data_IF_086102316940
#
_entry.id   IF_086102316940
#
_cell.length_a   1.000
_cell.length_b   1.000
_cell.length_c   1.000
_cell.angle_alpha   90.00
_cell.angle_beta   90.00
_cell.angle_gamma   90.00
#
_symmetry.space_group_name_H-M   'P 1'
#
loop_
_entity.id
_entity.type
_entity.pdbx_description
1 polymer ?
#
# COMPACT_ATOMS: atom_id res chain seq x y z
N UNK A 1 -56.61 17.21 -8.32
CA UNK A 1 -55.95 15.98 -7.72
C UNK A 1 -56.49 15.16 -6.89
N UNK A 2 -56.46 13.58 -7.54
CA UNK A 2 -57.42 12.38 -6.78
C UNK A 2 -56.69 12.28 -5.34
N UNK A 3 -57.45 12.29 -4.28
CA UNK A 3 -56.47 11.61 -2.96
C UNK A 3 -55.33 11.05 -3.01
N UNK A 4 -54.28 11.16 -2.53
CA UNK A 4 -53.27 10.16 -2.56
C UNK A 4 -53.83 8.41 -1.88
N UNK A 5 -54.15 7.99 -2.17
CA UNK A 5 -54.39 6.29 -1.60
C UNK A 5 -53.15 5.96 -0.48
N UNK A 6 -53.87 5.77 0.68
CA UNK A 6 -52.92 5.78 1.50
C UNK A 6 -53.49 4.07 2.19
N UNK A 7 -52.23 3.22 1.90
CA UNK A 7 -52.08 1.93 2.32
C UNK A 7 -52.17 1.92 3.85
N UNK A 8 -52.75 0.88 4.50
CA UNK A 8 -52.83 0.90 5.99
C UNK A 8 -51.80 -0.41 6.34
N UNK A 9 -50.36 -0.52 6.45
CA UNK A 9 -49.93 -1.72 6.62
C UNK A 9 -49.89 -1.98 7.89
N UNK A 10 -50.19 -2.87 8.30
CA UNK A 10 -49.73 -3.65 9.86
C UNK A 10 -48.67 -4.03 9.93
N UNK A 11 -48.06 -3.17 11.24
CA UNK A 11 -46.61 -3.32 11.07
C UNK A 11 -46.15 -4.88 11.75
N UNK A 12 -47.06 -4.68 12.75
CA UNK A 12 -46.92 -6.51 13.44
C UNK A 12 -46.85 -7.68 12.92
N UNK A 13 -47.65 -7.95 11.68
CA UNK A 13 -47.97 -8.68 10.49
C UNK A 13 -46.19 -8.80 9.96
N UNK A 14 -45.49 -7.85 10.09
CA UNK A 14 -44.36 -8.04 9.35
C UNK A 14 -43.46 -9.17 9.43
N UNK A 15 -43.35 -9.82 8.51
CA UNK A 15 -41.61 -10.87 8.65
C UNK A 15 -40.48 -10.85 7.84
N UNK A 16 -39.53 -10.38 8.46
CA UNK A 16 -38.37 -9.99 8.09
C UNK A 16 -37.95 -11.62 7.53
N UNK A 17 -37.64 -11.62 6.46
CA UNK A 17 -36.71 -12.72 5.37
C UNK A 17 -35.76 -11.75 4.73
N UNK A 18 -34.76 -12.75 4.46
CA UNK A 18 -33.60 -12.36 4.08
C UNK A 18 -33.08 -10.99 3.85
N UNK A 19 -33.02 -10.28 5.02
CA UNK A 19 -32.16 -8.98 5.01
C UNK A 19 -30.84 -9.12 4.50
N UNK A 20 -31.23 -7.93 3.34
CA UNK A 20 -29.88 -7.73 2.10
C UNK A 20 -29.20 -6.27 2.33
N UNK A 21 -27.89 -5.84 2.10
CA UNK A 21 -27.29 -4.82 2.29
C UNK A 21 -27.75 -4.10 1.24
N UNK A 22 -27.64 -2.57 0.87
CA UNK A 22 -28.12 -1.89 0.21
C UNK A 22 -27.23 -0.58 0.06
N UNK A 23 -26.83 -0.21 0.77
CA UNK A 23 -26.16 0.79 0.83
C UNK A 23 -24.71 1.47 -0.08
N UNK A 24 -23.79 0.10 0.35
CA UNK A 24 -22.58 0.44 -0.43
C UNK A 24 -22.77 -0.20 -1.45
N UNK A 25 -23.87 -0.89 -2.25
CA UNK A 25 -24.23 -1.41 -3.70
C UNK A 25 -24.63 -0.09 -4.05
N UNK A 26 -25.05 0.29 -3.60
CA UNK A 26 -26.05 1.85 -4.16
C UNK A 26 -24.71 3.00 -4.85
N UNK A 27 -23.87 3.26 -3.33
CA UNK A 27 -23.20 4.32 -3.75
C UNK A 27 -21.89 4.00 -4.45
N UNK A 28 -21.71 2.38 -4.69
CA UNK A 28 -20.92 1.68 -5.36
C UNK A 28 -21.21 1.97 -6.78
N UNK A 29 -22.60 1.93 -7.27
CA UNK A 29 -22.81 1.55 -8.42
C UNK A 29 -23.34 3.49 -8.93
N UNK A 30 -23.25 4.27 -7.99
CA UNK A 30 -23.58 5.61 -8.28
C UNK A 30 -22.07 6.27 -8.83
N UNK A 31 -21.11 5.89 -7.68
CA UNK A 31 -19.89 5.93 -8.25
C UNK A 31 -19.28 5.40 -9.73
N UNK A 32 -19.55 3.97 -9.83
CA UNK A 32 -19.01 3.44 -11.30
C UNK A 32 -19.92 4.52 -12.29
N UNK A 33 -21.08 4.96 -12.29
CA UNK A 33 -22.16 5.41 -13.14
C UNK A 33 -20.93 7.03 -13.29
N UNK A 34 -20.64 7.48 -12.27
CA UNK A 34 -19.89 9.10 -12.23
C UNK A 34 -18.60 8.95 -13.50
N UNK A 35 -18.17 7.83 -13.22
CA UNK A 35 -17.13 7.57 -14.10
C UNK A 35 -16.72 6.50 -15.06
N UNK A 36 -18.50 6.47 -15.86
CA UNK A 36 -19.07 5.74 -16.75
C UNK A 36 -18.44 4.25 -16.76
N UNK A 37 -18.15 3.45 -15.89
CA UNK A 37 -17.33 2.08 -15.62
C UNK A 37 -17.93 1.10 -16.74
N UNK A 38 -19.44 1.15 -16.62
CA UNK A 38 -20.19 0.21 -17.87
C UNK A 38 -19.43 0.09 -18.84
N UNK A 39 -19.91 1.00 -19.64
CA UNK A 39 -19.43 1.72 -20.80
C UNK A 39 -18.34 1.33 -21.53
N UNK A 40 -16.98 1.95 -20.41
CA UNK A 40 -15.80 1.65 -20.49
C UNK A 40 -15.58 0.06 -20.65
N UNK A 41 -16.36 -1.00 -19.87
CA UNK A 41 -15.83 -2.38 -19.97
C UNK A 41 -17.04 -3.13 -21.47
N UNK A 42 -17.73 -1.62 -21.84
CA UNK A 42 -18.61 -2.12 -23.10
C UNK A 42 -17.26 -2.50 -24.03
N UNK A 43 -16.28 -0.98 -24.40
CA UNK A 43 -15.76 -0.68 -25.43
C UNK A 43 -14.81 -1.33 -25.51
N UNK A 44 -14.39 -2.36 -24.28
CA UNK A 44 -13.54 -3.22 -23.98
C UNK A 44 -14.39 -4.53 -24.71
N UNK A 45 -15.25 -4.97 -25.15
CA UNK A 45 -15.96 -5.89 -25.81
C UNK A 45 -16.53 -6.62 -24.91
N UNK A 46 -16.76 -6.80 -23.51
CA UNK A 46 -17.18 -7.59 -22.59
C UNK A 46 -18.67 -7.66 -22.63
N UNK A 47 -19.00 -8.87 -22.77
CA UNK A 47 -20.48 -9.13 -22.74
C UNK A 47 -21.19 -8.85 -21.34
N UNK A 48 -22.68 -8.79 -21.72
CA UNK A 48 -23.60 -8.39 -20.79
C UNK A 48 -22.99 -8.94 -19.26
N UNK A 49 -23.07 -10.37 -18.92
CA UNK A 49 -22.53 -11.27 -18.27
C UNK A 49 -21.76 -11.06 -17.32
N UNK A 50 -20.60 -10.99 -18.39
CA UNK A 50 -19.25 -10.59 -17.95
C UNK A 50 -19.10 -9.11 -16.98
N UNK A 51 -19.61 -7.99 -17.64
CA UNK A 51 -19.51 -7.01 -17.05
C UNK A 51 -20.61 -6.78 -15.75
N UNK A 52 -21.42 -7.69 -15.38
CA UNK A 52 -22.18 -8.08 -14.03
C UNK A 52 -21.21 -8.64 -13.29
N UNK A 53 -20.58 -9.48 -13.83
CA UNK A 53 -19.90 -10.12 -12.87
C UNK A 53 -18.72 -9.16 -12.45
N UNK A 54 -18.06 -8.48 -12.97
CA UNK A 54 -17.08 -7.50 -12.95
C UNK A 54 -17.94 -6.43 -11.89
N UNK A 55 -18.63 -5.85 -12.14
CA UNK A 55 -19.49 -4.95 -11.22
C UNK A 55 -19.79 -5.58 -9.58
N UNK A 56 -20.09 -6.91 -9.87
CA UNK A 56 -20.70 -7.73 -8.52
C UNK A 56 -19.30 -7.71 -7.70
N UNK A 57 -17.68 -8.09 -8.76
CA UNK A 57 -16.53 -8.50 -7.80
C UNK A 57 -16.01 -7.55 -6.79
N UNK A 58 -16.31 -5.96 -7.68
CA UNK A 58 -15.95 -4.81 -7.73
C UNK A 58 -16.33 -4.16 -6.28
N UNK A 59 -17.78 -4.32 -6.50
CA UNK A 59 -18.71 -4.01 -5.21
C UNK A 59 -18.50 -4.63 -4.04
N UNK A 60 -18.87 -6.03 -4.20
CA UNK A 60 -18.12 -7.00 -2.92
C UNK A 60 -17.10 -6.91 -2.71
N UNK A 61 -15.92 -6.54 -2.81
CA UNK A 61 -14.51 -5.93 -2.47
C UNK A 61 -14.31 -5.05 -1.58
N UNK A 62 -15.32 -3.86 -1.88
CA UNK A 62 -15.59 -3.12 -1.35
C UNK A 62 -16.35 -2.71 0.32
N UNK A 63 -17.35 -3.81 -0.14
CA UNK A 63 -18.59 -4.24 1.04
C UNK A 63 -17.87 -5.40 2.23
N UNK A 64 -17.61 -6.46 1.47
CA UNK A 64 -17.21 -7.59 2.05
C UNK A 64 -16.07 -8.12 1.32
N UNK A 65 -14.92 -7.86 1.70
CA UNK A 65 -13.95 -8.65 1.00
C UNK A 65 -13.56 -9.89 1.43
N UNK A 66 -13.31 -10.80 0.35
CA UNK A 66 -13.21 -12.16 0.30
C UNK A 66 -12.75 -12.90 -1.08
N UNK A 67 -12.58 -14.33 -1.44
CA UNK A 67 -12.67 -14.86 -2.50
C UNK A 67 -13.48 -14.83 -2.85
N UNK A 68 -13.76 -14.90 -4.31
CA UNK A 68 -14.71 -15.19 -5.67
C UNK A 68 -15.41 -15.78 -5.33
N UNK A 69 -15.93 -17.19 -4.65
CA UNK A 69 -16.36 -17.93 -4.04
C UNK A 69 -17.34 -16.91 -2.76
N UNK A 70 -16.54 -16.36 -1.93
CA UNK A 70 -16.98 -15.62 -0.71
C UNK A 70 -17.93 -14.16 -1.47
N UNK A 71 -17.60 -13.93 -2.79
CA UNK A 71 -18.18 -13.01 -3.11
C UNK A 71 -19.27 -13.54 -4.10
N UNK A 72 -19.49 -14.53 -4.65
CA UNK A 72 -20.44 -15.18 -5.46
C UNK A 72 -21.75 -15.16 -3.93
N UNK A 73 -21.35 -15.95 -2.63
CA UNK A 73 -22.12 -16.23 -1.80
C UNK A 73 -22.57 -14.76 -0.96
N UNK A 74 -22.36 -13.78 -1.34
CA UNK A 74 -22.45 -12.82 -0.45
C UNK A 74 -23.48 -11.83 -1.32
N UNK A 75 -22.95 -11.86 -2.62
CA UNK A 75 -24.06 -11.26 -4.02
C UNK A 75 -25.51 -11.85 -3.84
N UNK A 76 -25.69 -13.20 -3.84
CA UNK A 76 -27.13 -14.04 -3.64
C UNK A 76 -27.71 -13.72 -1.97
N UNK A 77 -27.44 -13.96 -1.14
CA UNK A 77 -27.39 -14.49 0.36
C UNK A 77 -27.66 -13.06 0.80
N UNK A 78 -26.92 -12.18 1.09
CA UNK A 78 -26.69 -10.94 1.64
C UNK A 78 -26.85 -9.30 0.79
N UNK A 79 -26.43 -9.13 -0.02
CA UNK A 79 -26.39 -8.04 -0.83
C UNK A 79 -27.93 -7.75 -1.99
N UNK A 80 -28.06 -6.82 -1.74
CA UNK A 80 -29.11 -6.00 -2.22
C UNK A 80 -28.73 -5.81 -3.93
N UNK A 81 -27.67 -6.28 -4.54
CA UNK A 81 -27.31 -5.79 -5.79
C UNK A 81 -28.00 -6.50 -6.70
N UNK A 82 -28.49 -8.01 -6.91
CA UNK A 82 -29.32 -7.86 -7.83
C UNK A 82 -30.66 -7.12 -7.83
N UNK A 83 -31.23 -7.07 -6.56
CA UNK A 83 -32.60 -6.47 -7.11
C UNK A 83 -32.02 -4.89 -7.77
N UNK A 84 -30.79 -4.29 -7.85
CA UNK A 84 -30.69 -3.03 -7.66
C UNK A 84 -30.55 -2.88 -9.39
N UNK A 85 -29.54 -4.13 -10.05
CA UNK A 85 -29.12 -4.31 -11.20
C UNK A 85 -30.40 -5.35 -12.08
N UNK A 86 -31.81 -5.60 -11.27
CA UNK A 86 -32.72 -6.45 -11.78
C UNK A 86 -31.86 -7.57 -12.85
N UNK A 87 -30.88 -8.18 -11.67
CA UNK A 87 -29.83 -9.48 -11.98
C UNK A 87 -30.20 -10.49 -11.08
N UNK A 88 -30.46 -11.51 -11.21
CA UNK A 88 -30.22 -12.98 -9.99
C UNK A 88 -28.56 -13.37 -10.54
N UNK A 89 -28.11 -13.18 -9.51
CA UNK A 89 -26.90 -13.93 -9.32
C UNK A 89 -27.07 -14.86 -9.15
N UNK A 90 -28.03 -15.85 -8.61
CA UNK A 90 -27.61 -17.43 -8.40
C UNK A 90 -28.03 -17.81 -9.33
N UNK A 91 -27.93 -17.00 -11.21
CA UNK A 91 -27.85 -17.81 -12.56
C UNK A 91 -25.85 -17.44 -13.12
N UNK A 92 -25.37 -16.71 -12.24
CA UNK A 92 -24.23 -16.33 -12.77
C UNK A 92 -23.29 -17.34 -11.87
N UNK A 93 -22.73 -18.08 -12.89
CA UNK A 93 -21.67 -19.45 -12.71
C UNK A 93 -20.61 -18.41 -11.63
N UNK A 94 -20.08 -19.38 -10.88
CA UNK A 94 -18.51 -19.13 -9.99
C UNK A 94 -17.41 -18.86 -11.06
N UNK A 95 -16.94 -19.40 -11.59
CA UNK A 95 -15.93 -19.12 -13.05
C UNK A 95 -16.13 -17.52 -13.89
N UNK A 96 -17.35 -17.24 -13.76
CA UNK A 96 -17.69 -15.47 -14.21
C UNK A 96 -16.75 -14.97 -13.46
N UNK A 97 -16.66 -14.87 -12.04
CA UNK A 97 -16.19 -14.26 -11.54
C UNK A 97 -14.64 -14.40 -11.36
N UNK A 98 -13.98 -15.58 -11.15
CA UNK A 98 -12.75 -15.75 -11.52
C UNK A 98 -12.24 -15.30 -13.14
N UNK A 99 -12.76 -15.37 -14.16
CA UNK A 99 -12.41 -14.85 -15.45
C UNK A 99 -13.20 -13.28 -15.52
N UNK A 100 -13.73 -12.57 -14.66
CA UNK A 100 -13.83 -11.42 -14.48
C UNK A 100 -11.94 -10.53 -13.93
N UNK A 101 -11.78 -11.60 -12.91
CA UNK A 101 -10.62 -11.24 -12.77
C UNK A 101 -9.46 -11.21 -13.65
N UNK A 102 -9.57 -12.11 -14.67
CA UNK A 102 -8.83 -12.25 -15.50
C UNK A 102 -8.64 -11.09 -16.89
N UNK A 103 -10.12 -10.74 -17.20
CA UNK A 103 -10.85 -9.88 -18.04
C UNK A 103 -10.10 -8.73 -17.19
N UNK A 104 -10.18 -7.69 -16.04
CA UNK A 104 -9.71 -6.70 -15.63
C UNK A 104 -8.47 -6.81 -15.92
N UNK A 105 -7.25 -7.83 -15.32
CA UNK A 105 -5.86 -7.97 -15.42
C UNK A 105 -5.47 -7.55 -16.64
N UNK A 106 -5.87 -8.19 -18.27
CA UNK A 106 -5.94 -8.05 -19.68
C UNK A 106 -6.21 -7.16 -19.87
N UNK A 107 -7.26 -5.68 -19.51
CA UNK A 107 -7.45 -4.69 -19.74
C UNK A 107 -7.06 -3.54 -19.14
N UNK A 108 -5.63 -4.13 -17.84
CA UNK A 108 -5.78 -3.40 -16.56
C UNK A 108 -5.14 -2.09 -17.49
N UNK A 109 -3.86 -1.98 -18.29
CA UNK A 109 -3.70 -0.48 -18.83
C UNK A 109 -4.23 0.76 -19.27
N UNK A 110 -5.39 0.15 -19.81
CA UNK A 110 -6.41 0.85 -20.27
C UNK A 110 -7.59 1.47 -19.35
N UNK A 111 -7.44 0.64 -18.69
CA UNK A 111 -8.55 0.66 -17.18
C UNK A 111 -8.13 1.95 -16.68
N UNK A 112 -6.79 1.62 -16.09
CA UNK A 112 -6.10 2.58 -15.25
C UNK A 112 -6.29 3.64 -15.51
N UNK A 113 -5.56 4.02 -17.01
CA UNK A 113 -5.31 5.12 -18.03
C UNK A 113 -6.70 6.17 -18.22
N UNK A 114 -7.94 5.45 -18.40
CA UNK A 114 -9.30 5.68 -18.55
C UNK A 114 -9.77 6.50 -17.31
N UNK A 115 -9.90 5.55 -16.23
CA UNK A 115 -10.38 5.85 -15.08
C UNK A 115 -9.78 6.93 -14.55
N UNK A 116 -7.93 7.46 -14.59
CA UNK A 116 -7.65 8.09 -14.35
C UNK A 116 -7.65 9.80 -14.76
N UNK A 117 -7.84 9.87 -15.68
CA UNK A 117 -8.35 10.89 -16.66
C UNK A 117 -9.82 11.69 -16.24
N UNK A 118 -10.58 10.55 -16.24
CA UNK A 118 -11.71 10.69 -15.53
C UNK A 118 -11.62 11.35 -14.14
N UNK A 119 -11.48 10.42 -13.21
CA UNK A 119 -10.79 11.45 -11.58
C UNK A 119 -10.27 12.62 -12.18
N UNK A 120 -9.28 12.67 -12.24
CA UNK A 120 -8.92 13.67 -12.38
C UNK A 120 -9.49 15.37 -13.39
N UNK A 121 -10.39 14.41 -14.45
CA UNK A 121 -11.09 15.51 -15.04
C UNK A 121 -12.59 15.81 -13.63
N UNK A 122 -12.97 15.29 -12.91
CA UNK A 122 -13.60 15.34 -11.96
C UNK A 122 -13.26 16.33 -10.80
N UNK A 123 -12.19 15.84 -10.44
CA UNK A 123 -11.37 16.52 -8.88
C UNK A 123 -10.81 17.67 -9.51
N UNK A 124 -10.01 17.76 -10.72
CA UNK A 124 -9.22 19.12 -11.22
C UNK A 124 -8.03 18.43 -10.35
N UNK A 125 -7.32 17.15 -10.47
CA UNK A 125 -6.19 16.77 -9.73
C UNK A 125 -5.32 16.83 -10.33
N UNK A 126 -3.84 17.70 -9.43
CA UNK A 126 -3.00 18.16 -9.98
C UNK A 126 -1.72 17.06 -10.33
N UNK A 127 -1.42 16.91 -11.13
CA UNK A 127 -0.30 16.60 -11.78
C UNK A 127 1.18 16.49 -11.59
N UNK A 128 1.46 17.75 -10.72
CA UNK A 128 2.78 17.91 -10.17
C UNK A 128 3.23 17.52 -9.35
N UNK A 129 2.49 16.57 -8.50
CA UNK A 129 2.83 15.44 -7.20
C UNK A 129 2.97 14.05 -7.66
N UNK A 130 4.01 12.84 -7.36
CA UNK A 130 3.46 11.75 -7.91
C UNK A 130 3.87 10.74 -6.65
N UNK A 131 3.21 10.73 -5.83
CA UNK A 131 3.82 9.45 -4.68
C UNK A 131 4.42 8.04 -5.15
N UNK A 132 5.40 7.64 -4.33
CA UNK A 132 5.58 5.88 -5.07
C UNK A 132 5.44 5.51 -3.64
N UNK A 133 4.58 4.44 -3.73
CA UNK A 133 4.79 3.66 -2.19
C UNK A 133 4.77 1.96 -2.46
N UNK A 134 5.21 1.22 -1.75
CA UNK A 134 5.55 -0.54 -2.15
C UNK A 134 4.71 -1.04 -0.68
N UNK A 135 3.66 -2.00 -0.92
CA UNK A 135 3.18 -2.75 -0.40
C UNK A 135 3.65 -4.20 -0.09
N UNK A 136 3.80 -5.36 0.77
CA UNK A 136 3.72 -6.72 0.57
C UNK A 136 2.26 -7.74 0.73
N UNK A 137 2.29 -8.17 0.11
CA UNK A 137 0.84 -9.30 -0.44
C UNK A 137 1.09 -10.65 0.37
N UNK A 138 0.53 -11.34 1.22
CA UNK A 138 1.45 -12.24 1.53
C UNK A 138 0.55 -13.41 1.44
N UNK A 139 0.92 -14.79 1.08
CA UNK A 139 0.36 -15.94 0.65
C UNK A 139 0.39 -16.66 1.70
N UNK A 140 -0.85 -16.95 2.90
CA UNK A 140 -1.14 -18.30 3.68
C UNK A 140 -0.97 -19.64 3.22
N UNK A 141 -0.35 -20.06 2.11
CA UNK A 141 -0.15 -21.18 1.37
C UNK A 141 1.29 -21.10 0.89
N UNK A 142 1.78 -22.01 0.24
CA UNK A 142 2.77 -21.75 -0.94
C UNK A 142 2.90 -21.08 -1.79
N UNK A 143 1.49 -20.75 -2.36
CA UNK A 143 1.57 -20.32 -3.54
C UNK A 143 1.90 -20.52 -4.71
N UNK A 144 2.67 -21.98 -5.19
CA UNK A 144 3.32 -23.03 -5.92
C UNK A 144 3.10 -22.52 -7.34
N UNK A 145 1.38 -21.87 -7.90
CA UNK A 145 1.25 -21.84 -8.64
C UNK A 145 1.76 -20.49 -9.46
N UNK A 146 1.78 -19.58 -8.85
CA UNK A 146 2.47 -18.08 -8.84
C UNK A 146 3.61 -17.72 -8.82
N UNK A 147 4.69 -17.53 -10.02
CA UNK A 147 5.97 -17.44 -10.11
C UNK A 147 6.77 -16.11 -9.98
N UNK A 148 5.79 -15.08 -9.12
CA UNK A 148 6.01 -13.98 -8.56
C UNK A 148 6.26 -13.83 -6.67
N UNK A 149 4.93 -15.07 -6.54
CA UNK A 149 5.48 -15.51 -5.11
C UNK A 149 6.32 -16.27 -4.87
N UNK A 150 7.31 -15.37 -3.94
CA UNK A 150 8.85 -15.54 -3.72
C UNK A 150 8.38 -15.23 -2.36
N UNK A 151 9.45 -15.83 -1.07
CA UNK A 151 10.08 -15.53 -0.15
C UNK A 151 11.00 -13.89 -0.41
N UNK A 152 10.57 -13.13 0.55
CA UNK A 152 11.33 -12.10 0.27
C UNK A 152 12.15 -11.23 1.11
N UNK A 153 12.24 -10.40 1.46
CA UNK A 153 11.97 -9.27 2.68
C UNK A 153 11.09 -8.47 3.32
N UNK A 154 10.26 -8.94 4.28
CA UNK A 154 8.81 -8.24 4.18
C UNK A 154 9.24 -7.21 5.87
N UNK A 155 8.55 -5.98 5.43
CA UNK A 155 8.57 -4.91 5.92
C UNK A 155 8.29 -5.43 7.70
N UNK A 156 6.94 -6.19 7.61
CA UNK A 156 6.48 -7.53 8.61
C UNK A 156 7.34 -8.26 9.65
N UNK A 157 8.06 -8.43 9.15
CA UNK A 157 9.49 -9.24 9.49
C UNK A 157 8.65 -10.97 9.25
N UNK A 158 7.79 -10.98 8.65
CA UNK A 158 7.25 -12.09 8.10
C UNK A 158 8.23 -13.21 7.16
N UNK A 159 8.63 -14.43 7.45
CA UNK A 159 9.65 -15.19 6.44
C UNK A 159 9.07 -16.95 6.38
N UNK A 160 8.02 -16.87 6.97
CA UNK A 160 6.91 -18.06 6.80
C UNK A 160 6.70 -18.21 5.58
N UNK A 161 5.86 -16.98 5.09
CA UNK A 161 5.00 -16.89 3.74
C UNK A 161 5.63 -16.90 2.40
N UNK A 162 5.26 -17.17 1.14
CA UNK A 162 5.82 -16.33 0.33
C UNK A 162 4.86 -15.04 0.27
N UNK A 163 5.41 -14.06 -0.34
CA UNK A 163 4.81 -12.88 -1.28
C UNK A 163 4.83 -12.45 -2.34
N UNK A 164 3.98 -11.53 -2.99
CA UNK A 164 4.39 -10.60 -4.17
C UNK A 164 4.52 -8.69 -3.36
N UNK A 165 5.20 -7.96 -3.97
CA UNK A 165 5.08 -6.59 -3.71
C UNK A 165 4.36 -5.96 -4.91
N UNK A 166 3.43 -5.03 -4.08
CA UNK A 166 2.23 -4.41 -4.87
C UNK A 166 3.06 -2.50 -4.96
N UNK A 167 3.47 -2.12 -6.13
CA UNK A 167 3.68 -0.91 -6.31
C UNK A 167 2.90 -0.16 -6.78
N UNK A 168 2.53 1.32 -5.95
CA UNK A 168 1.35 2.06 -6.15
C UNK A 168 2.21 3.27 -6.48
N UNK A 169 2.10 4.19 -7.99
CA UNK A 169 1.99 5.46 -7.76
C UNK A 169 0.61 6.10 -8.00
N UNK A 170 0.55 7.04 -6.73
CA UNK A 170 -0.51 7.76 -6.42
C UNK A 170 -0.05 8.78 -7.28
N UNK A 171 -1.13 10.03 -7.46
CA UNK A 171 -1.08 11.33 -7.07
C UNK A 171 -0.60 12.33 -5.80
N UNK A 172 -1.25 13.78 -5.75
CA UNK A 172 -0.98 13.84 -4.87
C UNK A 172 -2.02 14.06 -3.52
N UNK A 173 -3.57 13.81 -4.15
CA UNK A 173 -4.46 13.83 -3.27
C UNK A 173 -5.02 12.30 -2.93
N UNK A 174 -3.76 11.14 -3.74
CA UNK A 174 -3.88 9.85 -2.99
C UNK A 174 -4.64 9.09 -3.95
N UNK A 175 -4.87 9.43 -5.40
CA UNK A 175 -5.64 8.30 -6.35
C UNK A 175 -4.84 7.95 -7.45
N UNK A 176 -5.02 6.57 -7.20
CA UNK A 176 -3.92 5.38 -8.04
C UNK A 176 -3.85 6.09 -9.38
N UNK A 177 -2.60 6.59 -10.13
CA UNK A 177 -2.32 7.04 -11.52
C UNK A 177 -1.93 5.13 -11.98
N UNK A 178 -1.16 4.33 -11.41
CA UNK A 178 -0.78 3.01 -11.79
C UNK A 178 -0.50 2.19 -10.25
N UNK A 179 -0.73 0.69 -10.66
CA UNK A 179 -0.37 -0.20 -10.09
C UNK A 179 0.13 -1.02 -10.89
N UNK A 180 1.12 -1.72 -9.87
CA UNK A 180 2.07 -3.35 -10.71
C UNK A 180 2.36 -4.19 -9.48
N UNK A 181 2.15 -5.38 -10.13
CA UNK A 181 2.16 -6.55 -8.79
C UNK A 181 3.89 -6.97 -9.36
N UNK A 182 5.05 -7.15 -8.30
CA UNK A 182 6.31 -7.19 -8.49
C UNK A 182 6.59 -8.35 -7.90
N UNK A 183 7.75 -9.39 -8.22
CA UNK A 183 8.17 -10.39 -7.32
C UNK A 183 8.57 -10.16 -5.86
N UNK A 184 7.73 -11.05 -5.18
CA UNK A 184 8.08 -11.14 -3.44
C UNK A 184 9.20 -10.50 -3.20
N UNK A 185 10.76 -11.06 -3.72
CA UNK A 185 12.16 -10.92 -3.31
C UNK A 185 12.52 -9.70 -4.06
N UNK A 186 11.69 -8.58 -4.78
CA UNK A 186 12.59 -7.79 -5.69
C UNK A 186 12.70 -6.42 -4.91
N UNK A 187 14.28 -6.00 -5.66
CA UNK A 187 14.98 -4.93 -4.42
C UNK A 187 14.04 -3.63 -4.96
N UNK A 188 13.69 -3.53 -3.88
CA UNK A 188 12.56 -1.62 -3.71
C UNK A 188 13.40 -0.85 -4.98
N UNK A 189 14.58 -0.46 -4.92
CA UNK A 189 14.77 0.71 -5.21
C UNK A 189 14.91 0.54 -7.14
N UNK A 190 15.12 -1.15 -7.62
CA UNK A 190 14.91 -0.92 -8.89
C UNK A 190 13.64 -1.29 -9.79
N UNK A 191 12.49 -0.77 -9.13
CA UNK A 191 10.78 -0.79 -9.31
C UNK A 191 10.25 0.49 -10.39
N UNK A 192 11.74 1.69 -9.57
CA UNK A 192 11.04 2.82 -9.44
C UNK A 192 11.13 3.10 -11.09
N UNK A 193 11.81 3.23 -11.95
CA UNK A 193 11.97 3.47 -13.22
C UNK A 193 10.79 2.90 -14.02
N UNK A 194 10.35 1.67 -14.18
CA UNK A 194 9.45 1.35 -14.70
C UNK A 194 7.92 1.80 -14.16
N UNK A 195 8.22 1.95 -13.12
CA UNK A 195 6.23 2.61 -12.55
C UNK A 195 6.30 3.88 -12.73
N UNK A 196 7.37 4.59 -12.95
CA UNK A 196 7.18 6.07 -13.44
C UNK A 196 7.22 6.04 -15.08
N UNK A 197 7.71 4.99 -15.65
CA UNK A 197 7.41 5.01 -17.56
C UNK A 197 6.52 4.95 -17.97
N UNK A 198 6.04 6.14 -18.65
CA UNK A 198 4.94 6.39 -19.61
C UNK A 198 3.76 6.80 -18.79
N UNK A 199 4.18 7.53 -17.30
CA UNK A 199 3.13 8.08 -16.70
C UNK A 199 2.69 9.65 -17.51
N UNK A 200 3.40 10.14 -17.95
CA UNK A 200 3.01 11.79 -18.89
C UNK A 200 3.15 12.53 -17.87
N UNK A 201 3.85 12.47 -16.83
CA UNK A 201 3.60 13.69 -15.89
C UNK A 201 4.61 14.67 -16.41
N UNK A 202 3.84 16.01 -16.28
CA UNK A 202 4.54 16.93 -16.99
C UNK A 202 6.43 17.37 -16.33
N UNK A 203 7.13 17.60 -17.15
CA UNK A 203 8.81 18.31 -16.57
C UNK A 203 8.47 19.24 -15.15
N UNK A 204 9.62 19.22 -14.13
CA UNK A 204 9.43 19.48 -13.19
C UNK A 204 8.11 18.76 -11.90
N UNK A 205 7.55 17.33 -12.54
CA UNK A 205 6.72 17.33 -11.38
C UNK A 205 7.72 16.31 -10.26
N UNK A 206 7.13 17.04 -9.06
CA UNK A 206 7.71 16.13 -8.14
C UNK A 206 7.49 14.74 -7.39
N UNK A 207 7.97 13.70 -7.45
CA UNK A 207 8.17 12.70 -7.20
C UNK A 207 8.63 11.95 -5.53
N UNK A 208 7.50 12.13 -4.56
CA UNK A 208 7.52 11.43 -3.14
C UNK A 208 7.96 10.34 -3.09
N UNK A 209 8.89 10.09 -2.04
CA UNK A 209 9.52 8.42 -1.99
C UNK A 209 9.73 8.41 -0.49
N UNK A 210 10.05 7.06 -0.39
CA UNK A 210 10.46 6.95 1.07
C UNK A 210 12.07 6.45 1.18
N UNK A 211 12.59 5.99 2.10
CA UNK A 211 14.46 5.81 2.22
C UNK A 211 14.20 5.17 1.42
N UNK A 212 13.92 3.90 1.35
CA UNK A 212 14.51 2.84 1.04
C UNK A 212 14.41 2.66 -0.95
N UNK A 213 13.79 3.77 -1.75
CA UNK A 213 14.36 4.05 -3.15
C UNK A 213 14.84 5.20 -3.26
N UNK A 214 15.45 5.91 -2.40
CA UNK A 214 16.35 6.97 -2.61
C UNK A 214 18.01 6.41 -2.17
N UNK A 215 18.18 5.45 -3.72
CA UNK A 215 19.51 5.19 -3.87
C UNK A 215 19.80 6.09 -5.23
N UNK A 216 21.51 6.21 -5.23
CA UNK A 216 21.46 7.51 -6.22
C UNK A 216 21.46 7.50 -7.50
N UNK A 217 21.34 5.89 -8.42
CA UNK A 217 20.88 5.43 -9.84
C UNK A 217 19.72 6.14 -9.40
N UNK A 218 18.55 5.70 -8.34
CA UNK A 218 17.47 6.59 -9.11
C UNK A 218 16.88 8.09 -8.99
N UNK A 219 18.03 8.90 -7.94
CA UNK A 219 18.17 10.08 -8.34
C UNK A 219 18.43 10.92 -9.56
N UNK A 220 19.94 9.92 -9.74
CA UNK A 220 20.18 10.38 -11.30
C UNK A 220 19.32 10.38 -12.29
N UNK A 221 18.29 9.36 -12.52
CA UNK A 221 17.35 8.72 -13.09
C UNK A 221 16.16 9.63 -13.08
N UNK A 222 15.76 10.41 -12.46
CA UNK A 222 14.51 11.44 -12.04
C UNK A 222 15.42 12.83 -12.13
N UNK A 223 16.42 12.83 -12.13
CA UNK A 223 17.13 13.87 -12.53
C UNK A 223 17.29 13.91 -14.33
N UNK A 224 17.59 13.20 -14.44
CA UNK A 224 17.75 13.03 -16.15
C UNK A 224 16.31 13.13 -16.74
N UNK A 225 15.39 12.46 -16.25
CA UNK A 225 13.96 13.00 -17.17
C UNK A 225 12.81 14.13 -16.23
N UNK A 226 13.81 15.26 -16.01
CA UNK A 226 13.05 16.00 -15.43
C UNK A 226 11.84 16.28 -14.11
N UNK A 227 12.76 15.40 -13.51
CA UNK A 227 11.87 15.53 -12.13
C UNK A 227 12.15 16.16 -10.89
N UNK A 228 11.59 16.67 -10.32
CA UNK A 228 11.88 16.67 -8.85
C UNK A 228 11.28 15.95 -8.00
N UNK A 229 12.23 15.47 -7.25
CA UNK A 229 11.93 14.73 -5.90
C UNK A 229 12.62 15.01 -4.37
N UNK A 230 11.28 14.37 -3.64
CA UNK A 230 11.60 15.01 -2.10
C UNK A 230 11.52 13.09 -1.35
N UNK A 231 12.34 13.35 -1.05
CA UNK A 231 12.65 12.21 -0.53
C UNK A 231 13.86 12.12 1.30
N UNK A 232 13.43 10.82 1.93
CA UNK A 232 14.23 11.02 3.12
C UNK A 232 15.62 10.61 3.06
N UNK A 233 17.01 11.12 3.50
CA UNK A 233 18.22 11.33 3.11
C UNK A 233 18.68 9.77 4.05
N UNK A 234 19.15 8.97 2.90
CA UNK A 234 20.60 7.97 3.93
C UNK A 234 21.58 8.13 4.48
N UNK A 235 21.70 9.46 4.69
CA UNK A 235 23.13 10.25 5.60
C UNK A 235 22.86 10.00 7.22
N UNK A 236 23.69 9.59 7.54
CA UNK A 236 24.01 9.05 9.27
C UNK A 236 23.98 10.15 10.13
N UNK A 237 24.79 11.25 9.45
CA UNK A 237 25.29 12.08 10.18
C UNK A 237 24.64 13.48 10.12
N UNK A 238 23.30 13.29 10.78
CA UNK A 238 22.49 14.81 10.53
C UNK A 238 23.23 16.13 11.74
N UNK A 239 23.17 16.91 11.51
CA UNK A 239 23.50 18.05 12.03
C UNK A 239 22.51 19.49 11.45
N UNK A 240 21.43 19.10 12.52
CA UNK A 240 20.80 20.79 12.39
C UNK A 240 21.36 21.93 13.80
N UNK A 241 21.32 23.16 12.80
CA UNK A 241 22.07 23.93 13.36
C UNK A 241 20.59 24.62 13.55
N UNK A 242 20.23 24.39 15.04
CA UNK A 242 19.43 25.42 16.08
C UNK A 242 18.89 27.17 15.56
N UNK A 243 19.99 27.53 15.33
CA UNK A 243 20.35 28.99 15.47
C UNK A 243 20.05 29.26 13.68
N UNK A 244 19.87 28.41 12.77
CA UNK A 244 19.63 28.33 11.81
C UNK A 244 18.35 28.24 11.00
N UNK A 245 17.77 27.46 12.00
CA UNK A 245 16.72 26.69 11.67
C UNK A 245 15.03 27.88 11.76
N UNK A 246 14.10 27.44 11.36
CA UNK A 246 12.75 27.73 11.38
C UNK A 246 11.64 26.70 11.68
N UNK A 247 10.94 27.64 12.62
CA UNK A 247 10.16 26.66 13.30
C UNK A 247 8.83 27.12 12.39
N UNK A 248 8.85 25.43 12.25
CA UNK A 248 6.84 25.17 11.70
C UNK A 248 6.35 24.59 12.44
N UNK A 249 5.13 24.26 12.16
CA UNK A 249 3.79 23.41 12.83
C UNK A 249 4.22 22.03 12.23
N UNK A 250 3.50 20.88 12.87
CA UNK A 250 3.44 19.41 11.95
C UNK A 250 1.80 19.74 12.03
N UNK A 251 1.28 18.71 11.37
CA UNK A 251 -0.34 18.77 11.20
C UNK A 251 -1.08 18.61 12.42
N UNK A 252 -0.08 17.94 13.11
CA UNK A 252 -0.96 17.63 15.16
C UNK A 252 -0.54 18.60 15.51
N UNK A 253 0.08 20.17 15.07
CA UNK A 253 0.41 21.57 16.08
C UNK A 253 1.55 21.44 17.07
N UNK A 254 2.70 20.38 16.25
CA UNK A 254 3.99 20.11 17.43
C UNK A 254 4.73 21.07 16.69
N UNK A 255 5.70 21.90 17.53
CA UNK A 255 6.91 22.53 16.72
C UNK A 255 7.66 21.52 16.48
N UNK A 256 8.09 22.40 14.88
CA UNK A 256 9.51 21.40 14.13
C UNK A 256 10.13 22.27 13.93
N UNK A 257 11.35 22.62 14.10
CA UNK A 257 12.75 23.07 13.36
C UNK A 257 13.26 22.47 12.25
N UNK A 258 13.50 23.14 11.51
CA UNK A 258 13.65 22.88 9.61
C UNK A 258 14.83 23.48 9.38
N UNK A 259 16.25 23.51 9.31
CA UNK A 259 16.96 24.15 8.33
C UNK A 259 17.56 23.53 6.93
N UNK A 260 17.05 24.90 5.93
CA UNK A 260 17.52 24.40 4.68
C UNK A 260 18.89 24.34 4.38
N UNK A 261 19.56 23.88 4.14
CA UNK A 261 21.06 23.82 3.50
C UNK A 261 21.14 23.77 1.85
N UNK A 262 21.95 24.29 1.12
CA UNK A 262 22.01 23.94 0.01
C UNK A 262 23.39 23.61 -0.21
N UNK A 263 23.30 22.16 -1.27
CA UNK A 263 24.83 21.68 -1.50
C UNK A 263 25.41 22.81 -2.16
N UNK A 264 26.80 22.25 -2.03
CA UNK A 264 27.89 23.08 -2.78
C UNK A 264 27.74 23.25 -3.79
N UNK A 265 27.82 21.75 -4.59
CA UNK A 265 27.49 21.59 -5.96
C UNK A 265 26.39 22.32 -6.63
N UNK A 266 25.26 22.88 -5.55
CA UNK A 266 24.12 23.84 -6.37
C UNK A 266 22.94 23.48 -6.79
N UNK A 267 22.64 21.98 -7.11
CA UNK A 267 22.03 20.70 -7.83
C UNK A 267 20.37 20.70 -6.58
N UNK A 268 21.23 20.55 -5.32
CA UNK A 268 19.91 19.74 -3.89
C UNK A 268 19.93 20.72 -2.82
N UNK A 269 18.63 20.85 -2.84
CA UNK A 269 18.02 21.40 -0.97
C UNK A 269 18.08 20.42 -0.31
N UNK A 270 18.75 20.54 0.79
CA UNK A 270 18.68 19.68 2.24
C UNK A 270 17.66 20.32 3.23
N UNK A 271 16.85 19.42 3.19
CA UNK A 271 16.32 20.16 4.44
C UNK A 271 16.68 18.92 6.46
N UNK A 272 16.89 19.35 6.94
CA UNK A 272 17.37 18.91 8.25
C UNK A 272 16.01 19.26 9.29
N UNK A 273 15.39 18.64 9.70
CA UNK A 273 13.75 18.58 10.50
C UNK A 273 14.57 18.15 11.71
N UNK A 274 14.30 18.74 13.13
CA UNK A 274 14.16 18.66 14.44
C UNK A 274 12.70 18.54 15.25
N UNK A 275 12.81 17.68 16.10
CA UNK A 275 11.44 17.25 16.62
C UNK A 275 11.23 16.80 17.98
N UNK A 276 11.07 17.79 19.17
CA UNK A 276 11.32 17.34 20.42
C UNK A 276 10.58 16.37 20.66
N UNK A 277 9.59 16.11 20.37
CA UNK A 277 7.94 14.96 20.24
C UNK A 277 8.92 13.49 20.15
N UNK A 278 9.67 13.81 18.61
CA UNK A 278 9.80 12.69 18.22
C UNK A 278 11.76 12.36 18.53
N UNK A 279 12.17 13.22 19.17
CA UNK A 279 13.97 12.74 20.11
C UNK A 279 13.26 12.14 21.24
N UNK A 280 12.10 12.81 22.00
CA UNK A 280 11.89 12.03 23.68
C UNK A 280 11.71 10.42 23.10
N UNK A 281 10.38 10.39 21.64
CA UNK A 281 9.94 9.25 21.43
C UNK A 281 11.52 7.95 21.15
N UNK A 282 11.71 8.35 20.65
CA UNK A 282 13.09 7.67 19.79
C UNK A 282 14.39 7.50 21.04
N UNK A 283 14.41 8.26 22.06
CA UNK A 283 14.98 7.81 23.24
C UNK A 283 14.28 6.43 24.26
N UNK A 284 12.83 6.99 24.28
CA UNK A 284 12.26 6.05 24.99
C UNK A 284 12.33 3.95 24.26
N UNK A 285 12.36 4.51 22.99
CA UNK A 285 12.57 3.15 22.13
C UNK A 285 13.97 2.94 22.40
N UNK A 286 15.29 3.38 22.39
CA UNK A 286 16.44 3.32 22.24
C UNK A 286 16.49 2.81 24.27
N UNK A 287 16.44 3.52 25.08
CA UNK A 287 16.26 3.24 26.15
C UNK A 287 15.47 1.77 26.60
N UNK A 288 14.28 1.17 25.86
CA UNK A 288 13.74 -0.34 25.95
C UNK A 288 14.69 -1.29 24.99
N UNK A 289 15.12 -0.89 24.19
CA UNK A 289 15.81 -1.50 23.77
C UNK A 289 17.13 -1.88 24.63
N UNK A 290 18.01 -0.76 25.15
CA UNK A 290 18.58 -0.90 26.15
C UNK A 290 18.54 -1.71 27.17
N UNK A 291 17.42 -1.63 27.93
CA UNK A 291 16.51 -2.29 29.07
C UNK A 291 16.74 -4.14 28.33
N UNK A 292 16.00 -4.39 26.97
CA UNK A 292 16.40 -5.49 26.58
C UNK A 292 17.24 -6.46 26.91
N UNK A 293 18.83 -5.35 25.74
CA UNK A 293 19.76 -5.98 25.50
C UNK A 293 20.42 -6.84 27.02
N UNK A 294 19.79 -5.89 28.00
CA UNK A 294 20.75 -6.36 29.22
C UNK A 294 20.40 -7.32 30.47
N UNK A 295 18.79 -7.46 29.46
CA UNK A 295 18.11 -8.84 30.40
C UNK A 295 19.50 -10.26 29.49
N UNK A 296 19.83 -11.16 30.77
CA UNK A 296 20.81 -12.23 30.44
C UNK A 296 19.61 -12.92 29.77
N UNK A 297 19.81 -13.61 28.32
CA UNK A 297 19.06 -14.26 27.54
C UNK A 297 19.16 -15.68 28.20
N UNK A 298 18.49 -16.12 28.73
CA UNK A 298 18.09 -17.65 29.58
C UNK A 298 18.91 -18.41 28.70
N UNK A 299 18.18 -18.19 27.42
CA UNK A 299 19.17 -19.20 26.43
C UNK A 299 20.62 -19.09 26.42
N UNK A 300 20.90 -17.98 26.21
CA UNK A 300 22.03 -17.54 26.12
C UNK A 300 23.44 -18.43 27.44
N UNK A 301 22.80 -17.46 28.60
CA UNK A 301 23.15 -18.41 29.35
C UNK A 301 23.60 -19.71 29.92
N UNK A 302 22.18 -20.64 29.47
CA UNK A 302 22.32 -21.65 29.47
C UNK A 302 23.51 -22.82 28.66
N UNK A 303 23.69 -22.10 27.21
CA UNK A 303 24.43 -22.91 26.21
C UNK A 303 25.80 -21.85 26.91
N UNK A 304 26.19 -20.79 27.46
CA UNK A 304 27.15 -20.20 28.23
C UNK A 304 27.77 -21.01 29.09
N UNK A 305 27.08 -21.83 30.12
CA UNK A 305 27.16 -22.40 31.07
C UNK A 305 27.58 -23.90 30.61
N UNK A 306 27.10 -24.38 29.92
CA UNK A 306 27.28 -25.78 28.65
C UNK A 306 28.67 -25.66 28.19
N UNK A 307 29.13 -24.60 28.08
CA UNK A 307 30.57 -24.72 27.25
C UNK A 307 31.73 -23.75 28.19
N UNK A 308 31.39 -24.52 29.25
CA UNK A 308 32.85 -24.19 30.15
C UNK A 308 34.04 -24.72 29.71
N UNK A 309 35.12 -23.59 29.52
CA UNK A 309 36.11 -24.08 28.80
C UNK A 309 36.79 -25.41 29.72
N UNK A 310 37.77 -26.30 29.64
CA UNK A 310 38.24 -27.47 30.07
C UNK A 310 39.52 -26.12 31.15
N UNK A 311 39.27 -26.91 32.06
CA UNK A 311 40.46 -26.43 33.37
C UNK A 311 41.59 -25.76 33.03
N UNK A 312 41.94 -24.88 33.45
CA UNK A 312 43.25 -24.03 33.49
C UNK A 312 44.20 -24.89 32.95
N UNK A 313 45.51 -24.05 32.13
CA UNK A 313 46.61 -24.36 31.65
C UNK A 313 47.15 -24.28 33.17
N UNK A 314 48.47 -24.68 33.48
CA UNK A 314 49.27 -25.11 34.62
C UNK A 314 50.07 -23.95 34.20
N UNK A 315 50.10 -23.43 35.58
CA UNK A 315 51.32 -22.20 35.48
C UNK A 315 52.59 -22.61 35.41
N UNK A 316 53.54 -22.12 34.92
CA UNK A 316 54.86 -22.63 34.13
C UNK A 316 55.59 -22.24 35.65
N UNK A 317 56.25 -23.11 36.27
CA UNK A 317 57.53 -22.53 36.98
C UNK A 317 58.37 -21.84 35.96
N UNK A 318 58.68 -20.67 37.72
CA UNK A 318 59.96 -20.09 37.06
C UNK A 318 61.27 -21.25 37.10
N UNK A 319 62.04 -21.23 36.21
CA UNK A 319 63.17 -21.85 36.27
C UNK A 319 64.08 -20.61 36.11
N UNK A 320 64.33 -20.50 37.21
CA UNK A 320 65.89 -19.95 37.36
C UNK A 320 67.23 -20.49 37.59
N UNK A 321 68.42 -20.23 37.21
CA UNK A 321 69.64 -20.88 36.95
C UNK A 321 70.43 -20.12 35.96
N UNK A 322 71.21 -19.99 36.24
CA UNK A 322 73.06 -19.40 35.60
C UNK A 322 73.27 -19.60 34.21
#
# INVERSE_FOLDING_TARGET
>A
MAPAEVDTLAVDTLILSRPRSVGVESVGLWAMAQLAFAPLLETLGLNGPERLAILGAIIARMAAPGSERATRRWLVDASGLGELLDVDFETINLMRFYRASDALLRHRAIIEQTLFARVSAFFGLDWTVTRYALTNIFFEGEAAANPQAKRGHAKEKRRDCPLVTLGLVLDGSGFVRRAAVCDGNVVEGTTLAGMLAGLGAPGGALVVMDRGMATEENLVGLRAQGYCYLVVSRERQRQCDADAATSIQSAGGDPIAVQRVLDAAGGEVRLYGYSECRAHKEEGIAERFARASRRPCRRCTRAWRARAPPRAWPSGGSASGD
#
